data_IF_824106615828
#
_entry.id   IF_824106615828
#
_cell.length_a   1.000
_cell.length_b   1.000
_cell.length_c   1.000
_cell.angle_alpha   90.00
_cell.angle_beta   90.00
_cell.angle_gamma   90.00
#
_symmetry.space_group_name_H-M   'P 1'
#
loop_
_entity.id
_entity.type
_entity.pdbx_description
1 polymer ?
#
# COMPACT_ATOMS: atom_id res chain seq x y z
N UNK A 1 -17.15 1.76 -19.14
CA UNK A 1 -15.66 1.24 -19.15
C UNK A 1 -15.50 1.04 -18.05
N UNK A 2 -15.02 -0.24 -17.97
CA UNK A 2 -14.43 -0.95 -16.44
C UNK A 2 -13.06 -0.38 -15.40
N UNK A 3 -13.20 0.11 -14.04
CA UNK A 3 -12.21 1.13 -13.91
C UNK A 3 -11.43 -0.54 -13.30
N UNK A 4 -10.33 0.15 -13.65
CA UNK A 4 -8.81 -0.77 -12.35
C UNK A 4 -8.66 0.15 -11.42
N UNK A 5 -8.34 -0.48 -10.38
CA UNK A 5 -7.70 0.20 -9.42
C UNK A 5 -6.13 -0.28 -9.31
N UNK A 6 -5.19 0.22 -8.88
CA UNK A 6 -3.76 -0.61 -8.18
C UNK A 6 -3.35 0.72 -7.04
N UNK A 7 -2.97 0.01 -6.15
CA UNK A 7 -2.22 0.48 -5.32
C UNK A 7 -1.31 -0.13 -4.63
N UNK A 8 0.09 -0.42 -4.22
CA UNK A 8 0.77 -0.74 -3.55
C UNK A 8 0.29 -1.17 -1.98
N UNK A 9 0.63 -2.30 -1.35
CA UNK A 9 0.29 -2.60 -0.03
C UNK A 9 0.84 -1.81 1.03
N UNK A 10 -0.20 -1.41 1.95
CA UNK A 10 -0.06 -1.09 3.11
C UNK A 10 0.34 -1.45 4.47
N UNK A 11 1.22 -1.30 5.31
CA UNK A 11 1.30 -2.29 6.35
C UNK A 11 0.05 -2.04 7.48
N UNK A 12 -0.43 -0.65 7.19
CA UNK A 12 -1.72 -0.31 8.14
C UNK A 12 -2.33 0.60 7.15
N UNK A 13 -3.16 0.11 6.43
CA UNK A 13 -4.70 0.58 5.02
C UNK A 13 -5.04 1.68 6.06
N UNK A 14 -5.25 2.65 5.75
CA UNK A 14 -6.38 3.54 5.69
C UNK A 14 -7.85 3.61 4.79
N UNK A 15 -8.86 4.08 5.22
CA UNK A 15 -9.89 4.02 4.95
C UNK A 15 -9.70 4.69 3.55
N UNK A 16 -9.28 5.94 2.83
CA UNK A 16 -8.72 5.87 1.76
C UNK A 16 -8.39 4.48 0.91
N UNK A 17 -7.81 3.65 1.17
CA UNK A 17 -7.16 2.70 0.71
C UNK A 17 -8.61 1.66 -0.14
N UNK A 18 -9.47 1.40 1.18
CA UNK A 18 -10.55 1.07 1.28
C UNK A 18 -11.54 1.44 0.45
N UNK A 19 -11.60 2.79 0.50
CA UNK A 19 -12.59 3.56 -0.89
C UNK A 19 -12.05 3.47 -2.10
N UNK A 20 -10.82 3.71 -2.13
CA UNK A 20 -10.73 3.36 -3.68
C UNK A 20 -10.30 1.72 -4.18
N UNK A 21 -10.80 0.90 -3.33
CA UNK A 21 -10.64 -0.18 -3.39
C UNK A 21 -12.44 -0.69 -4.23
N UNK A 22 -13.29 0.31 -3.08
CA UNK A 22 -14.83 -0.14 -3.30
C UNK A 22 -15.05 0.37 -4.38
N UNK A 23 -14.52 1.71 -5.40
CA UNK A 23 -14.76 2.56 -6.11
C UNK A 23 -14.03 2.05 -7.78
N UNK A 24 -13.73 0.56 -7.27
CA UNK A 24 -12.98 -0.15 -8.58
C UNK A 24 -13.72 -1.45 -8.78
N UNK A 25 -13.93 -1.78 -10.27
CA UNK A 25 -14.26 -2.90 -10.80
C UNK A 25 -14.10 -4.03 -10.30
N UNK A 26 -12.19 -3.66 -10.79
CA UNK A 26 -11.06 -4.76 -10.63
C UNK A 26 -9.85 -4.06 -9.24
N UNK A 27 -9.50 -4.89 -8.23
CA UNK A 27 -8.27 -3.75 -7.31
C UNK A 27 -7.25 -4.87 -7.19
N UNK A 28 -5.98 -3.86 -7.47
CA UNK A 28 -4.83 -5.11 -7.96
C UNK A 28 -3.90 -4.24 -6.71
N UNK A 29 -3.37 -5.36 -6.44
CA UNK A 29 -2.37 -5.25 -4.91
C UNK A 29 -0.97 -5.51 -6.41
N UNK A 30 -0.54 -3.78 -5.93
CA UNK A 30 0.65 -3.65 -7.09
C UNK A 30 1.64 -3.41 -6.21
N UNK A 31 2.43 -4.97 -5.94
CA UNK A 31 3.63 -5.67 -5.09
C UNK A 31 4.67 -5.49 -6.13
N UNK A 32 4.73 -6.05 -6.98
CA UNK A 32 5.36 -5.26 -8.52
C UNK A 32 5.96 -4.28 -8.78
N UNK A 33 6.69 -3.34 -8.10
CA UNK A 33 6.60 -1.84 -8.38
C UNK A 33 8.13 -1.04 -8.19
N UNK A 34 8.63 0.12 -8.12
CA UNK A 34 9.97 0.61 -8.24
C UNK A 34 9.79 0.87 -6.71
N UNK A 35 10.33 0.56 -5.97
CA UNK A 35 10.84 1.09 -4.33
C UNK A 35 11.19 2.65 -4.47
N UNK A 36 10.14 3.31 -3.98
CA UNK A 36 9.72 4.94 -3.74
C UNK A 36 10.96 5.48 -2.34
N UNK A 37 12.09 5.70 -2.58
CA UNK A 37 13.21 6.54 -2.08
C UNK A 37 12.44 7.92 -1.20
N UNK A 38 11.52 8.34 -1.41
CA UNK A 38 11.41 9.92 -0.62
C UNK A 38 9.78 9.35 0.08
N UNK A 39 9.20 8.12 0.14
CA UNK A 39 8.04 8.12 0.82
C UNK A 39 8.02 8.28 2.33
N UNK A 40 7.20 8.04 3.13
CA UNK A 40 6.40 8.07 3.92
C UNK A 40 6.96 6.62 4.73
N UNK A 41 6.71 5.78 3.95
CA UNK A 41 7.23 4.38 4.33
C UNK A 41 8.09 3.94 5.07
N UNK A 42 9.22 5.03 4.15
CA UNK A 42 10.60 4.53 4.46
C UNK A 42 10.97 5.22 5.98
N UNK A 43 10.11 5.67 6.40
CA UNK A 43 10.48 6.28 8.18
C UNK A 43 9.73 5.42 8.67
N UNK A 44 8.72 4.50 8.48
CA UNK A 44 8.11 3.52 9.49
C UNK A 44 9.14 2.52 9.85
N UNK A 45 9.32 1.59 11.12
CA UNK A 45 10.17 0.92 11.27
C UNK A 45 9.08 -0.29 11.84
N UNK A 46 9.48 -1.90 11.31
CA UNK A 46 8.77 -2.31 11.99
C UNK A 46 9.20 -3.31 13.15
N UNK A 47 8.64 -3.12 14.30
CA UNK A 47 8.92 -3.92 15.82
C UNK A 47 8.93 -5.06 15.14
N UNK A 48 10.52 -5.52 15.60
CA UNK A 48 10.83 -7.49 15.70
C UNK A 48 11.01 -7.74 17.32
N UNK A 49 11.26 -8.73 17.69
CA UNK A 49 11.87 -9.38 18.47
C UNK A 49 13.16 -9.01 19.38
N UNK A 50 13.99 -9.06 18.33
CA UNK A 50 15.23 -8.30 17.96
C UNK A 50 15.46 -6.84 17.80
N UNK A 51 14.35 -5.77 17.78
CA UNK A 51 14.29 -4.28 17.96
C UNK A 51 13.59 -3.69 16.50
N UNK A 52 13.93 -2.72 16.12
CA UNK A 52 13.29 -1.74 14.98
C UNK A 52 14.20 -2.22 13.70
N UNK A 53 13.34 -2.76 12.49
CA UNK A 53 13.52 -3.51 11.56
C UNK A 53 13.21 -2.03 10.68
#
# INVERSE_FOLDING_TARGET
MPTLGAHQPNYIPWSGYFNKMALSDCFVLADDVQYSTQGYTNRTRIKTAQGAQ
#
